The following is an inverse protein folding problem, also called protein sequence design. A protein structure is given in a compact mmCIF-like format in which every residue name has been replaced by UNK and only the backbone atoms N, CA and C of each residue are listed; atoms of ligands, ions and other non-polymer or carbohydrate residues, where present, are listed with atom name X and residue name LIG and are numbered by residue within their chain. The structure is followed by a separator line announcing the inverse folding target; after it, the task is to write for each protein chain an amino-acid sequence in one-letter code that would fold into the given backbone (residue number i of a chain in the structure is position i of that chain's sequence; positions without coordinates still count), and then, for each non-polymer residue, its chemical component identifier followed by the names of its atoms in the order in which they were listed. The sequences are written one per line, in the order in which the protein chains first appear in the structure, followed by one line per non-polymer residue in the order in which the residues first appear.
data_IF_408418029988
#
_entry.id   IF_408418029988
#
_cell.length_a   1.000
_cell.length_b   1.000
_cell.length_c   1.000
_cell.angle_alpha   90.00
_cell.angle_beta   90.00
_cell.angle_gamma   90.00
#
_symmetry.space_group_name_H-M   'P 1'
#
loop_
_entity.id
_entity.type
_entity.pdbx_description
1 polymer ?
#
# COMPACT_ATOMS: atom_id res chain seq x y z
N UNK A 1 -6.75 36.29 -8.24
CA UNK A 1 -7.42 35.99 -9.95
C UNK A 1 -6.76 34.08 -10.40
N UNK A 2 -7.78 33.32 -9.60
CA UNK A 2 -7.17 31.56 -9.19
C UNK A 2 -7.67 31.19 -10.56
N UNK A 3 -6.59 30.84 -11.43
CA UNK A 3 -6.92 29.39 -12.70
C UNK A 3 -7.05 28.41 -11.53
N UNK A 4 -8.33 27.67 -11.93
CA UNK A 4 -8.72 26.19 -11.70
C UNK A 4 -8.70 25.63 -12.58
N UNK A 5 -7.64 24.61 -12.30
CA UNK A 5 -7.77 23.45 -13.51
C UNK A 5 -8.97 22.73 -13.25
N UNK A 6 -9.23 22.67 -14.77
CA UNK A 6 -10.53 22.11 -15.27
C UNK A 6 -9.93 21.10 -15.04
N UNK A 7 -9.94 19.59 -14.61
CA UNK A 7 -9.79 18.56 -15.06
C UNK A 7 -10.87 18.03 -16.04
N UNK A 8 -10.68 17.95 -17.46
CA UNK A 8 -11.39 17.92 -18.57
C UNK A 8 -12.24 16.51 -19.21
N UNK A 9 -13.38 16.18 -19.02
CA UNK A 9 -14.52 15.53 -18.84
C UNK A 9 -13.80 14.46 -19.81
N UNK A 10 -13.81 13.12 -19.64
CA UNK A 10 -12.88 12.04 -20.42
C UNK A 10 -14.06 11.60 -22.03
N UNK A 11 -15.06 12.49 -21.28
CA UNK A 11 -15.88 12.68 -23.55
C UNK A 11 -15.37 13.66 -24.15
N UNK A 12 -14.76 14.71 -23.69
CA UNK A 12 -13.97 15.85 -24.59
C UNK A 12 -12.72 14.82 -25.07
N UNK A 13 -11.87 13.46 -24.60
CA UNK A 13 -10.51 13.08 -25.25
C UNK A 13 -11.44 12.09 -26.29
N UNK A 14 -11.97 11.59 -26.01
CA UNK A 14 -12.78 10.72 -27.58
C UNK A 14 -13.26 11.58 -28.45
N UNK A 15 -13.71 12.82 -28.21
CA UNK A 15 -14.32 13.11 -29.74
C UNK A 15 -12.72 14.23 -30.74
N UNK A 16 -11.49 14.04 -29.79
CA UNK A 16 -10.31 14.33 -30.53
C UNK A 16 -9.31 13.06 -31.38
N UNK A 17 -10.14 11.91 -31.20
CA UNK A 17 -9.48 10.73 -31.87
C UNK A 17 -9.96 10.75 -33.22
N UNK A 18 -11.49 11.07 -33.60
CA UNK A 18 -11.62 11.08 -35.03
C UNK A 18 -12.49 10.03 -35.59
N UNK A 19 -13.34 9.37 -35.46
CA UNK A 19 -14.49 8.05 -35.79
C UNK A 19 -14.43 7.53 -34.58
N UNK A 20 -14.97 7.20 -33.86
CA UNK A 20 -15.33 6.34 -33.02
C UNK A 20 -17.26 6.17 -32.90
N UNK A 21 -17.84 4.96 -33.62
CA UNK A 21 -18.94 4.83 -33.42
C UNK A 21 -19.30 5.03 -31.94
N UNK A 22 -20.89 5.24 -31.72
CA UNK A 22 -20.82 4.83 -30.15
C UNK A 22 -21.04 3.50 -29.47
N UNK A 23 -20.64 2.60 -29.95
CA UNK A 23 -20.87 1.27 -29.94
C UNK A 23 -19.39 1.08 -29.33
N UNK A 24 -18.04 1.56 -30.24
CA UNK A 24 -16.85 1.91 -29.61
C UNK A 24 -16.48 2.47 -28.68
N UNK A 25 -16.87 3.58 -28.60
CA UNK A 25 -16.75 3.84 -26.96
C UNK A 25 -17.85 3.63 -25.87
N UNK A 26 -18.69 2.94 -25.84
CA UNK A 26 -19.51 1.99 -25.08
C UNK A 26 -18.13 0.72 -24.58
N UNK A 27 -17.88 0.04 -25.84
CA UNK A 27 -17.30 -1.01 -25.50
C UNK A 27 -15.74 -0.07 -25.09
N UNK A 28 -15.10 0.28 -25.13
CA UNK A 28 -13.64 0.97 -24.36
C UNK A 28 -14.26 1.12 -22.68
N UNK A 29 -15.73 2.00 -22.71
CA UNK A 29 -15.80 2.03 -21.19
C UNK A 29 -16.18 1.03 -20.25
N UNK A 30 -16.94 -0.35 -21.21
CA UNK A 30 -16.80 -1.40 -20.09
C UNK A 30 -16.05 -2.11 -20.30
N UNK A 31 -14.81 -1.78 -20.92
CA UNK A 31 -13.39 -2.85 -20.71
C UNK A 31 -12.91 -1.88 -19.90
N UNK A 32 -12.84 -0.37 -19.70
CA UNK A 32 -11.83 -0.04 -18.65
C UNK A 32 -12.60 0.02 -17.41
N UNK A 33 -14.13 0.24 -17.52
CA UNK A 33 -14.30 -0.58 -16.16
C UNK A 33 -14.06 -1.60 -15.21
N UNK A 34 -14.39 -2.85 -16.52
CA UNK A 34 -14.14 -4.34 -16.08
C UNK A 34 -12.68 -4.19 -15.53
N UNK A 35 -11.47 -3.33 -16.26
CA UNK A 35 -10.38 -3.67 -15.67
C UNK A 35 -10.09 -3.18 -14.62
N UNK A 36 -10.81 -1.97 -13.89
CA UNK A 36 -10.66 -1.30 -12.85
C UNK A 36 -11.34 -1.91 -11.45
N UNK A 37 -12.59 -3.01 -11.89
CA UNK A 37 -13.13 -3.73 -11.19
C UNK A 37 -11.99 -4.53 -10.58
N UNK A 38 -11.28 -5.39 -11.95
CA UNK A 38 -10.68 -6.34 -11.69
C UNK A 38 -9.02 -6.33 -10.94
N UNK A 39 -8.64 -5.20 -10.91
CA UNK A 39 -7.37 -4.36 -10.53
C UNK A 39 -7.92 -4.11 -8.66
N UNK A 40 -8.96 -3.17 -8.45
CA UNK A 40 -9.38 -3.44 -7.67
C UNK A 40 -9.83 -4.72 -6.59
N UNK A 41 -10.88 -5.71 -7.34
CA UNK A 41 -10.67 -7.01 -6.83
C UNK A 41 -9.26 -7.55 -6.38
N UNK A 42 -8.74 -7.69 -7.44
CA UNK A 42 -6.95 -7.93 -6.96
C UNK A 42 -6.26 -7.71 -5.99
N UNK A 43 -6.41 -6.20 -5.55
CA UNK A 43 -6.18 -5.67 -4.26
C UNK A 43 -7.05 -5.84 -2.89
N UNK A 44 -8.03 -6.51 -2.89
CA UNK A 44 -9.16 -6.79 -1.95
C UNK A 44 -8.27 -8.20 -1.65
N UNK A 45 -8.15 -9.27 -2.64
CA UNK A 45 -7.44 -10.24 -2.13
C UNK A 45 -6.23 -10.58 -1.72
N UNK A 46 -5.92 -9.84 -1.15
CA UNK A 46 -4.56 -9.98 -0.28
C UNK A 46 -3.10 -9.61 -0.92
N UNK A 47 -3.06 -9.12 -2.54
CA UNK A 47 -1.97 -8.76 -2.41
C UNK A 47 -1.09 -7.09 -2.23
N UNK A 48 0.03 -7.71 -1.54
CA UNK A 48 0.25 -6.25 -0.96
C UNK A 48 1.07 -5.69 -2.27
N UNK A 49 1.17 -4.18 -2.31
CA UNK A 49 2.39 -3.49 -2.37
C UNK A 49 3.59 -3.57 -1.61
N UNK A 50 4.38 -3.61 -2.89
CA UNK A 50 6.09 -3.68 -2.40
C UNK A 50 6.19 -2.71 -1.01
N UNK A 51 5.25 -1.08 -0.73
CA UNK A 51 5.37 -0.71 0.52
C UNK A 51 4.76 -1.21 1.55
N UNK A 52 3.41 -1.41 0.97
CA UNK A 52 2.46 -2.51 2.55
C UNK A 52 3.18 -3.72 3.17
N UNK A 53 3.86 -4.24 2.01
CA UNK A 53 4.53 -5.22 2.63
C UNK A 53 5.64 -5.25 3.63
N UNK A 54 6.70 -3.96 3.25
CA UNK A 54 7.72 -3.75 3.76
C UNK A 54 7.13 -2.94 5.07
N UNK A 55 6.18 -2.22 5.27
CA UNK A 55 5.21 -1.96 6.56
C UNK A 55 4.99 -3.07 7.89
N UNK A 56 4.29 -3.68 6.93
CA UNK A 56 3.88 -5.20 7.75
C UNK A 56 5.17 -6.01 8.45
N UNK A 57 6.30 -5.88 7.65
CA UNK A 57 7.41 -6.52 7.90
C UNK A 57 8.51 -5.90 9.61
N UNK A 58 7.93 -5.13 9.27
CA UNK A 58 8.42 -3.45 10.12
C UNK A 58 7.43 -3.86 11.68
N UNK A 59 6.26 -3.91 10.90
CA UNK A 59 5.22 -4.00 12.47
C UNK A 59 5.36 -5.51 12.89
N UNK A 60 6.15 -6.72 12.60
CA UNK A 60 6.33 -7.88 13.20
C UNK A 60 7.83 -7.55 13.26
N UNK A 61 8.78 -6.45 13.12
CA UNK A 61 10.01 -6.57 13.99
C UNK A 61 9.60 -5.79 15.54
N UNK A 62 9.09 -5.04 15.14
CA UNK A 62 8.87 -3.66 16.17
C UNK A 62 8.00 -4.69 17.63
N UNK A 63 7.29 -5.29 17.05
CA UNK A 63 6.17 -5.83 17.97
C UNK A 63 5.02 -4.51 18.93
N UNK A 64 5.10 -4.59 19.96
CA UNK A 64 4.42 -3.84 20.63
C UNK A 64 4.66 -2.45 20.76
N UNK A 65 6.05 -1.96 19.95
CA UNK A 65 6.24 -0.84 20.27
C UNK A 65 6.07 0.01 18.77
N UNK A 66 5.46 -0.65 17.91
CA UNK A 66 4.88 -0.17 16.67
C UNK A 66 4.03 1.28 16.91
N UNK A 67 4.74 2.32 16.53
CA UNK A 67 4.05 3.75 16.20
C UNK A 67 4.77 4.17 14.94
N UNK A 68 4.08 5.55 14.37
CA UNK A 68 4.53 6.22 13.60
C UNK A 68 6.55 6.12 13.05
N UNK A 69 6.73 6.89 14.28
CA UNK A 69 8.18 7.39 14.29
C UNK A 69 9.13 6.02 13.78
N UNK A 70 9.25 5.21 15.35
CA UNK A 70 9.97 3.79 14.67
C UNK A 70 9.56 3.35 13.94
N UNK A 71 8.59 3.36 13.15
CA UNK A 71 8.62 2.66 11.93
C UNK A 71 9.30 3.00 10.81
N UNK A 72 8.97 4.43 10.49
CA UNK A 72 9.86 5.08 10.02
C UNK A 72 11.40 4.72 9.88
N UNK A 73 11.61 5.21 11.21
CA UNK A 73 13.48 4.71 11.58
C UNK A 73 13.19 3.33 11.12
N UNK A 74 13.10 2.29 10.96
CA UNK A 74 13.42 0.90 11.06
C UNK A 74 13.40 0.96 9.62
N UNK A 75 12.04 1.26 8.72
CA UNK A 75 12.12 1.55 7.31
C UNK A 75 13.58 1.80 6.94
N UNK A 76 14.10 2.80 7.45
CA UNK A 76 14.76 4.00 7.18
C UNK A 76 16.40 3.14 7.04
N UNK A 77 16.91 2.53 8.45
CA UNK A 77 17.41 1.83 8.58
C UNK A 77 18.00 0.28 7.91
N UNK A 78 16.64 -0.04 7.18
CA UNK A 78 16.62 -1.25 6.92
C UNK A 78 17.07 -1.80 5.05
N UNK A 79 16.66 -0.07 4.73
CA UNK A 79 16.36 0.16 3.55
C UNK A 79 16.95 1.53 2.40
N UNK A 80 17.61 2.54 3.37
CA UNK A 80 18.41 3.57 3.39
C UNK A 80 17.45 4.44 2.69
N UNK A 81 15.77 4.26 2.68
CA UNK A 81 15.10 5.00 1.92
C UNK A 81 14.41 6.18 2.72
N UNK A 82 14.70 7.71 3.34
CA UNK A 82 13.83 7.98 4.00
C UNK A 82 12.37 8.62 3.79
N UNK A 83 11.39 8.16 4.59
CA UNK A 83 9.95 7.63 4.34
C UNK A 83 9.07 8.90 5.51
N UNK A 84 8.33 9.62 4.82
CA UNK A 84 7.70 10.53 5.53
C UNK A 84 6.58 9.84 6.29
N UNK A 85 6.58 10.40 7.80
CA UNK A 85 5.73 9.71 9.10
C UNK A 85 3.83 9.62 8.29
N UNK A 86 3.49 11.03 7.60
CA UNK A 86 2.49 10.68 7.00
C UNK A 86 2.26 9.56 5.85
N UNK A 87 3.34 9.33 5.11
CA UNK A 87 2.95 7.92 4.60
C UNK A 87 2.99 6.65 4.98
N UNK A 88 3.46 6.54 6.25
CA UNK A 88 3.30 5.17 7.02
C UNK A 88 1.42 5.13 7.49
N UNK A 89 1.51 6.63 7.94
CA UNK A 89 0.06 6.14 8.45
C UNK A 89 -1.03 5.71 7.56
N UNK A 90 -0.93 6.60 6.53
CA UNK A 90 -2.04 6.71 5.20
C UNK A 90 -1.78 4.82 5.19
N UNK A 91 -0.64 4.69 4.75
CA UNK A 91 -0.38 2.88 4.60
C UNK A 91 -1.08 1.98 5.74
N UNK A 92 -0.90 2.58 7.04
CA UNK A 92 -1.04 1.72 7.75
C UNK A 92 -3.01 1.62 8.42
N UNK A 93 -3.50 2.84 8.14
CA UNK A 93 -4.78 2.67 7.60
C UNK A 93 -5.59 2.34 6.75
N UNK A 94 -5.13 1.94 5.63
CA UNK A 94 -5.56 1.28 4.67
C UNK A 94 -5.27 -0.74 4.55
N UNK A 95 -3.83 -0.63 5.31
CA UNK A 95 -4.30 -1.92 6.40
C UNK A 95 -4.53 -2.13 6.77
N UNK A 96 -5.21 -1.30 8.20
CA UNK A 96 -6.34 -1.47 8.86
C UNK A 96 -7.87 -2.16 8.54
N UNK A 97 -8.19 -0.96 7.53
CA UNK A 97 -9.47 -1.41 6.71
C UNK A 97 -9.38 -2.59 6.14
N UNK A 98 -8.41 -2.91 5.77
CA UNK A 98 -8.24 -4.73 5.11
C UNK A 98 -8.15 -5.49 5.85
N UNK A 99 -8.11 -5.43 7.10
CA UNK A 99 -8.02 -6.25 8.59
C UNK A 99 -6.68 -6.54 8.69
N UNK A 100 -5.97 -6.25 7.90
CA UNK A 100 -4.48 -7.29 8.43
C UNK A 100 -3.56 -6.45 9.11
N UNK A 101 -3.85 -4.93 9.96
CA UNK A 101 -3.69 -4.34 11.09
C UNK A 101 -4.28 -3.81 12.23
N UNK A 102 -3.97 -3.94 13.67
CA UNK A 102 -5.64 -3.54 14.26
C UNK A 102 -4.41 -2.05 14.64
N UNK A 103 -4.99 -1.68 15.46
CA UNK A 103 -4.54 -0.09 16.34
C UNK A 103 -5.35 -0.14 17.14
N UNK A 104 -4.45 0.49 18.54
CA UNK A 104 -4.73 0.69 20.26
C UNK A 104 -3.70 1.96 20.43
N UNK A 105 -5.16 2.92 20.98
CA UNK A 105 -4.43 4.19 21.79
C UNK A 105 -3.98 3.46 22.85
N UNK A 106 -2.24 4.33 23.21
CA UNK A 106 -1.76 4.49 24.16
C UNK A 106 -2.31 4.76 25.06
N UNK A 107 -1.79 4.86 26.64
CA UNK A 107 -2.05 5.99 27.51
C UNK A 107 -1.65 7.05 27.42
N UNK A 108 -2.05 8.23 27.49
CA UNK A 108 -1.40 9.76 27.37
C UNK A 108 -0.66 9.56 28.12
N UNK A 109 1.02 10.00 28.09
CA UNK A 109 2.17 10.55 28.56
C UNK A 109 1.95 11.69 28.95
N UNK A 110 2.38 12.39 30.67
CA UNK A 110 2.67 13.92 30.58
C UNK A 110 3.73 14.47 30.35
N UNK A 111 4.63 13.40 29.38
CA UNK A 111 5.63 14.42 28.16
C UNK A 111 5.21 14.58 27.30
N UNK A 112 5.71 16.18 26.76
CA UNK A 112 5.46 16.66 25.34
C UNK A 112 3.60 16.93 25.07
N UNK A 113 2.93 17.08 25.68
CA UNK A 113 1.07 17.98 25.58
C UNK A 113 0.42 16.88 25.37
N UNK A 114 0.57 15.58 26.06
CA UNK A 114 -0.24 14.62 26.73
C UNK A 114 -0.98 13.95 25.32
N UNK A 115 -0.59 13.66 24.27
CA UNK A 115 -1.19 13.34 23.14
C UNK A 115 -0.82 11.72 22.89
N UNK A 116 -2.39 11.02 23.42
CA UNK A 116 -2.36 9.62 23.04
C UNK A 116 -1.19 9.13 22.17
N UNK A 117 -0.49 8.20 22.17
CA UNK A 117 0.59 7.18 20.89
C UNK A 117 -0.39 6.32 20.33
N UNK A 118 -0.63 6.52 18.99
CA UNK A 118 -1.74 4.96 18.25
C UNK A 118 -0.61 4.04 18.19
N UNK A 119 -0.56 2.87 18.40
CA UNK A 119 0.13 1.89 18.72
C UNK A 119 -0.81 0.89 17.11
N UNK A 120 0.41 0.19 16.49
CA UNK A 120 0.14 -0.68 15.53
C UNK A 120 0.29 -2.55 15.78
N UNK A 121 -0.85 -2.84 15.23
CA UNK A 121 -0.41 -4.50 15.68
C UNK A 121 -0.47 -4.90 14.52
N UNK A 122 0.19 -6.21 14.06
CA UNK A 122 -0.16 -7.19 12.38
C UNK A 122 -1.24 -8.12 13.18
N UNK A 123 -2.41 -8.08 12.64
CA UNK A 123 -3.34 -9.32 12.64
C UNK A 123 -2.92 -10.47 12.10
N UNK A 124 -3.17 -11.66 12.95
CA UNK A 124 -3.29 -12.98 12.39
C UNK A 124 -2.96 -13.07 10.57
N UNK A 125 -5.05 -12.48 10.58
CA UNK A 125 -4.60 -12.41 9.07
C UNK A 125 -3.87 -11.52 7.94
N UNK A 126 -3.16 -10.99 8.95
CA UNK A 126 -1.79 -9.98 8.22
C UNK A 126 -0.52 -10.90 8.23
N UNK A 127 -0.48 -11.29 9.52
CA UNK A 127 0.51 -12.87 9.60
C UNK A 127 0.93 -13.68 8.38
N UNK A 128 -0.63 -14.09 8.27
CA UNK A 128 -0.88 -15.14 6.92
C UNK A 128 -0.59 -14.84 5.58
N UNK A 129 -1.05 -13.65 5.27
CA UNK A 129 -0.84 -13.39 3.80
C UNK A 129 0.60 -11.93 3.84
N UNK A 130 1.09 -12.21 4.65
CA UNK A 130 2.61 -11.91 4.91
C UNK A 130 3.79 -13.28 4.50
N UNK A 131 3.07 -14.29 5.37
CA UNK A 131 3.66 -15.62 4.97
C UNK A 131 3.46 -16.19 3.41
N UNK A 132 2.13 -15.49 3.08
CA UNK A 132 1.44 -16.72 1.21
C UNK A 132 2.57 -15.75 0.16
N UNK A 133 2.83 -14.34 0.24
CA UNK A 133 3.39 -13.21 -0.25
C UNK A 133 5.09 -13.84 -0.60
N UNK A 134 5.59 -14.13 0.55
CA UNK A 134 7.16 -14.65 1.00
C UNK A 134 7.30 -16.02 0.55
N UNK A 135 6.66 -16.65 0.50
CA UNK A 135 6.56 -18.24 -0.21
C UNK A 135 6.24 -18.26 -1.86
N UNK A 136 5.32 -16.88 -2.43
CA UNK A 136 5.28 -16.94 -3.79
C UNK A 136 6.88 -16.00 -4.05
N UNK A 137 7.43 -15.01 -3.34
CA UNK A 137 8.48 -14.41 -3.77
C UNK A 137 9.62 -15.61 -4.23
N UNK A 138 9.17 -16.40 -3.00
CA UNK A 138 10.41 -17.25 -2.41
C UNK A 138 10.88 -17.86 -4.10
N UNK A 139 9.63 -18.79 -4.42
CA UNK A 139 9.37 -19.48 -5.59
C UNK A 139 9.95 -18.88 -6.89
N UNK A 140 9.28 -17.61 -6.90
CA UNK A 140 10.21 -17.11 -8.33
C UNK A 140 11.67 -16.23 -8.20
N UNK A 141 12.03 -16.36 -6.79
CA UNK A 141 13.65 -16.33 -6.84
C UNK A 141 14.32 -17.31 -6.90
N UNK A 142 13.75 -18.41 -6.73
CA UNK A 142 14.42 -19.60 -6.84
C UNK A 142 14.65 -20.18 -8.74
N UNK A 143 16.23 -20.10 -8.77
CA UNK A 143 16.72 -20.73 -9.99
C UNK A 143 16.63 -19.33 -10.89
N UNK A 144 17.08 -18.27 -10.18
CA UNK A 144 17.48 -17.50 -10.78
C UNK A 144 18.60 -16.72 -10.49
N UNK A 145 19.81 -17.42 -11.69
CA UNK A 145 21.15 -17.33 -11.47
C UNK A 145 21.64 -15.54 -11.02
N UNK A 146 21.21 -14.72 -11.63
CA UNK A 146 21.68 -13.86 -11.94
C UNK A 146 21.33 -12.48 -10.37
N UNK A 147 20.59 -13.27 -9.81
CA UNK A 147 20.58 -12.90 -8.05
C UNK A 147 20.83 -13.52 -7.06
N UNK A 148 21.33 -14.65 -7.19
CA UNK A 148 22.39 -15.91 -6.14
C UNK A 148 23.73 -15.17 -5.99
N UNK A 149 24.33 -14.31 -7.12
CA UNK A 149 25.53 -13.99 -7.21
C UNK A 149 25.80 -12.81 -6.60
N UNK A 150 24.93 -11.94 -5.53
CA UNK A 150 24.58 -10.48 -5.01
C UNK A 150 24.33 -10.73 -3.39
N UNK A 151 24.41 -11.72 -3.25
CA UNK A 151 24.08 -12.12 -1.20
C UNK A 151 25.24 -12.85 -0.81
N UNK A 152 27.18 -12.69 -1.15
CA UNK A 152 27.73 -12.61 -0.45
C UNK A 152 28.26 -11.83 -0.06
#
# INVERSE_FOLDING_TARGET
MGAVHDCGHPLQIAQQLGACSPESAALIYLHQSHLFIIVEEMSRRGHFGEWELMVLLVLMRLGEDAYGVPICRQIEAQTGREVPVGSVYATLERLEEKGFVSSELGKPTAERGGRAKKYFRITTNGVREVRRTQRALRNLWNGLPQLERGMG
#
